data_IF_669768500157
#
_entry.id   IF_669768500157
#
_cell.length_a   1.000
_cell.length_b   1.000
_cell.length_c   1.000
_cell.angle_alpha   90.00
_cell.angle_beta   90.00
_cell.angle_gamma   90.00
#
_symmetry.space_group_name_H-M   'P 1'
#
loop_
_entity.id
_entity.type
_entity.pdbx_description
1 polymer ?
#
# COMPACT_ATOMS: atom_id res chain seq x y z
N UNK A 1 21.74 -6.84 -0.07
CA UNK A 1 22.56 -6.45 0.75
C UNK A 1 21.12 -5.19 1.08
N UNK A 2 20.39 -4.87 1.86
CA UNK A 2 20.12 -3.97 2.15
C UNK A 2 20.51 -2.63 2.13
N UNK A 3 20.42 -1.40 1.71
CA UNK A 3 21.47 -0.39 1.85
C UNK A 3 21.42 0.31 3.10
N UNK A 4 22.71 0.62 3.59
CA UNK A 4 22.91 1.29 5.05
C UNK A 4 22.50 2.09 5.09
N UNK A 5 22.06 3.01 3.69
CA UNK A 5 21.56 4.49 3.46
C UNK A 5 20.03 4.35 4.06
N UNK A 6 19.07 3.40 3.14
CA UNK A 6 17.92 3.49 3.26
C UNK A 6 17.37 3.76 4.60
N UNK A 7 18.04 2.89 5.79
CA UNK A 7 17.40 3.19 7.21
C UNK A 7 18.20 4.23 7.79
N UNK A 8 18.74 5.47 7.19
CA UNK A 8 18.84 6.47 7.75
C UNK A 8 18.35 7.39 6.88
N UNK A 9 18.19 7.55 5.45
CA UNK A 9 17.37 8.12 4.69
C UNK A 9 15.93 8.26 5.11
N UNK A 10 15.23 6.90 5.43
CA UNK A 10 13.92 6.37 6.30
C UNK A 10 13.75 7.56 7.71
N UNK A 11 14.51 7.47 8.65
CA UNK A 11 14.86 8.27 9.46
C UNK A 11 14.69 9.83 9.40
N UNK A 12 15.72 10.09 8.49
CA UNK A 12 15.63 11.83 7.89
C UNK A 12 14.49 12.03 7.60
N UNK A 13 13.58 11.12 6.46
CA UNK A 13 12.21 11.59 5.70
C UNK A 13 11.01 12.01 6.77
N UNK A 14 10.98 10.56 7.95
CA UNK A 14 10.25 10.95 8.83
C UNK A 14 10.18 12.51 9.40
N UNK A 15 11.41 12.40 10.15
CA UNK A 15 11.93 13.36 11.11
C UNK A 15 11.50 14.86 10.60
N UNK A 16 11.81 15.04 9.38
CA UNK A 16 11.41 16.21 8.51
C UNK A 16 9.85 16.18 7.81
N UNK A 17 9.46 14.67 8.01
CA UNK A 17 8.02 15.16 7.98
C UNK A 17 7.05 15.63 8.93
N UNK A 18 7.92 14.93 10.51
CA UNK A 18 7.18 15.40 11.72
C UNK A 18 7.48 16.84 11.82
N UNK A 19 8.55 17.82 11.54
CA UNK A 19 8.66 18.94 11.51
C UNK A 19 7.82 19.73 10.93
N UNK A 20 7.91 19.14 9.50
CA UNK A 20 6.31 19.88 8.87
C UNK A 20 5.09 19.95 9.37
N UNK A 21 5.21 18.84 9.80
CA UNK A 21 3.45 18.31 10.44
C UNK A 21 2.87 19.35 11.56
N UNK A 22 4.29 19.52 12.43
CA UNK A 22 4.22 20.24 13.64
C UNK A 22 4.05 21.83 13.36
N UNK A 23 4.30 22.11 12.09
CA UNK A 23 4.72 23.82 11.75
C UNK A 23 3.11 24.06 11.19
N UNK A 24 2.58 22.65 10.64
CA UNK A 24 1.02 22.99 10.25
C UNK A 24 0.19 22.86 11.31
N UNK A 25 0.28 22.41 12.46
CA UNK A 25 -0.75 21.97 13.54
C UNK A 25 -1.13 20.23 13.38
N UNK A 26 -0.41 20.23 12.52
CA UNK A 26 -0.72 18.53 12.29
C UNK A 26 0.21 17.91 13.40
N UNK A 27 -0.12 16.56 13.35
CA UNK A 27 1.33 15.31 14.15
C UNK A 27 1.40 14.66 13.09
N UNK A 28 2.79 13.83 13.30
CA UNK A 28 3.08 12.72 12.98
C UNK A 28 2.65 11.65 13.93
N UNK A 29 1.74 10.71 13.75
CA UNK A 29 2.01 9.67 14.43
C UNK A 29 3.28 8.16 13.90
N UNK A 30 3.59 7.75 15.27
CA UNK A 30 4.70 7.05 14.73
C UNK A 30 4.76 5.62 15.75
N UNK A 31 3.88 4.70 15.32
CA UNK A 31 4.03 3.44 16.60
C UNK A 31 5.45 2.61 16.50
N UNK A 32 4.86 1.75 17.83
CA UNK A 32 6.31 1.04 18.28
C UNK A 32 6.97 -0.15 17.00
N UNK A 33 7.86 0.19 16.98
CA UNK A 33 8.38 -1.12 15.82
C UNK A 33 8.16 -2.15 16.29
N UNK A 34 7.95 -3.56 15.27
CA UNK A 34 8.04 -4.81 15.06
C UNK A 34 9.19 -5.14 15.58
N UNK A 35 9.30 -6.23 16.10
CA UNK A 35 10.74 -7.35 16.36
C UNK A 35 11.12 -7.97 15.07
N UNK A 36 12.19 -8.52 14.63
CA UNK A 36 12.88 -8.83 13.22
C UNK A 36 11.76 -10.18 13.62
N UNK A 37 11.59 -10.86 14.34
CA UNK A 37 10.60 -12.29 14.29
C UNK A 37 9.30 -11.90 14.32
N UNK A 38 8.65 -10.87 14.25
CA UNK A 38 7.30 -10.34 13.96
C UNK A 38 7.37 -10.29 12.41
N UNK A 39 8.26 -9.90 12.10
CA UNK A 39 8.76 -9.13 10.49
C UNK A 39 8.38 -10.60 9.89
N UNK A 40 9.43 -11.40 9.83
CA UNK A 40 9.81 -12.26 9.48
C UNK A 40 8.03 -13.40 9.38
N UNK A 41 7.44 -13.12 10.46
CA UNK A 41 6.01 -14.05 10.54
C UNK A 41 5.15 -13.27 9.73
N UNK A 42 4.92 -12.56 8.93
CA UNK A 42 3.95 -11.57 8.54
C UNK A 42 3.36 -12.11 6.86
N UNK A 43 3.93 -13.45 6.40
CA UNK A 43 3.78 -13.92 4.98
C UNK A 43 2.51 -15.28 5.75
N UNK A 44 3.41 -15.51 6.81
CA UNK A 44 2.81 -16.71 8.00
C UNK A 44 0.89 -16.38 8.17
N UNK A 45 1.33 -15.00 9.14
CA UNK A 45 -0.18 -14.51 9.23
C UNK A 45 -1.07 -14.70 8.09
N UNK A 46 -1.02 -13.81 6.90
CA UNK A 46 -1.59 -13.92 6.09
C UNK A 46 -2.27 -15.28 5.49
N UNK A 47 -1.14 -15.93 5.87
CA UNK A 47 -1.81 -17.65 5.17
C UNK A 47 -2.68 -18.17 6.39
N UNK A 48 -2.92 -17.73 7.47
CA UNK A 48 -4.23 -17.86 8.66
C UNK A 48 -5.23 -17.41 8.19
N UNK A 49 -5.67 -16.50 6.65
CA UNK A 49 -7.11 -15.95 6.68
C UNK A 49 -8.00 -16.96 6.72
N UNK A 50 -9.04 -16.79 7.25
CA UNK A 50 -10.30 -18.17 7.82
C UNK A 50 -11.41 -17.70 6.96
N UNK A 51 -11.36 -17.06 5.82
CA UNK A 51 -12.41 -17.26 4.66
C UNK A 51 -11.71 -17.68 3.46
N UNK A 52 -12.82 -17.93 2.39
CA UNK A 52 -12.26 -18.71 1.41
C UNK A 52 -11.87 -17.83 0.42
N UNK A 53 -10.76 -17.70 -0.16
CA UNK A 53 -10.21 -17.35 -1.02
C UNK A 53 -10.00 -18.07 -2.67
N UNK A 54 -10.51 -17.49 -3.84
CA UNK A 54 -10.83 -17.99 -4.81
C UNK A 54 -9.33 -18.28 -5.48
N UNK A 55 -8.52 -17.60 -5.01
CA UNK A 55 -6.86 -18.07 -5.05
C UNK A 55 -6.20 -18.27 -4.38
N UNK A 56 -5.97 -19.04 -3.20
CA UNK A 56 -5.43 -19.10 -1.98
C UNK A 56 -3.73 -18.60 -1.95
N UNK A 57 -3.66 -17.67 -0.98
CA UNK A 57 -2.32 -16.80 -0.65
C UNK A 57 -1.76 -17.52 -0.44
N UNK A 58 -0.45 -17.88 -1.30
CA UNK A 58 0.36 -18.35 -1.15
C UNK A 58 2.06 -17.54 -0.50
N UNK A 59 2.33 -18.20 0.57
CA UNK A 59 3.28 -17.36 1.55
C UNK A 59 4.47 -17.17 1.15
N UNK A 60 5.39 -18.22 0.26
CA UNK A 60 6.77 -17.61 -0.34
C UNK A 60 6.58 -16.73 -1.41
N UNK A 61 5.04 -16.31 -1.74
CA UNK A 61 5.01 -15.28 -2.92
C UNK A 61 5.12 -14.12 -2.41
N UNK A 62 4.62 -13.44 -0.86
CA UNK A 62 5.19 -12.83 -0.62
C UNK A 62 6.58 -12.26 0.75
N UNK A 63 8.09 -12.61 -0.05
CA UNK A 63 9.00 -11.78 0.87
C UNK A 63 8.89 -10.49 0.68
N UNK A 64 9.10 -10.61 2.40
CA UNK A 64 8.72 -8.92 3.09
C UNK A 64 9.91 -7.62 2.46
N UNK A 65 9.12 -7.06 1.24
CA UNK A 65 10.41 -6.23 0.97
C UNK A 65 11.41 -5.27 1.47
N UNK A 66 12.58 -5.50 0.84
CA UNK A 66 13.63 -5.28 2.06
C UNK A 66 13.64 -3.76 3.13
N UNK A 67 13.00 -2.36 1.31
CA UNK A 67 12.91 -1.20 2.38
C UNK A 67 11.74 -1.13 3.17
N UNK A 68 10.76 -1.87 3.13
CA UNK A 68 9.45 -2.06 4.04
C UNK A 68 9.88 -3.17 4.75
N UNK A 69 10.69 -3.88 5.14
CA UNK A 69 11.40 -4.45 6.38
C UNK A 69 12.28 -3.65 7.44
N UNK A 70 12.90 -2.43 6.67
CA UNK A 70 13.49 -1.33 7.57
C UNK A 70 12.46 -0.26 8.11
N UNK A 71 10.79 0.01 7.27
CA UNK A 71 10.30 0.44 7.79
C UNK A 71 9.89 -0.27 8.90
N UNK A 72 9.21 -1.23 8.91
CA UNK A 72 8.66 -2.28 10.19
C UNK A 72 9.91 -2.32 11.47
N UNK A 73 10.88 -2.66 11.32
CA UNK A 73 11.91 -2.66 12.53
C UNK A 73 11.49 -1.05 13.01
N UNK A 74 11.26 0.07 12.42
CA UNK A 74 11.50 1.65 13.03
C UNK A 74 10.30 1.88 13.39
N UNK A 75 9.03 1.72 12.68
CA UNK A 75 7.93 1.86 12.75
C UNK A 75 6.78 0.66 12.59
N UNK A 76 5.97 0.10 13.32
CA UNK A 76 4.70 -1.08 12.60
C UNK A 76 3.59 -0.05 12.20
N UNK A 77 3.76 1.00 12.04
CA UNK A 77 2.64 2.27 11.70
C UNK A 77 3.17 3.59 11.81
N UNK A 78 2.75 4.10 10.71
CA UNK A 78 3.51 5.81 10.50
C UNK A 78 1.99 6.49 9.67
N UNK A 79 1.50 7.18 10.76
CA UNK A 79 0.46 8.38 9.99
C UNK A 79 0.44 9.75 10.34
N UNK A 80 -0.15 10.53 9.33
CA UNK A 80 -0.37 11.69 9.73
C UNK A 80 -1.68 11.91 10.05
N UNK A 81 -1.71 12.75 10.82
CA UNK A 81 -2.81 13.62 11.66
C UNK A 81 -3.30 14.76 11.76
N UNK A 82 -4.69 15.29 11.40
CA UNK A 82 -4.81 16.43 11.69
C UNK A 82 -6.07 16.56 12.06
N UNK A 83 -6.93 17.64 12.63
CA UNK A 83 -8.01 18.86 13.20
C UNK A 83 -9.07 19.38 12.04
N UNK A 84 -9.52 18.27 11.24
CA UNK A 84 -10.19 19.61 10.26
C UNK A 84 -11.25 20.13 11.08
N UNK A 85 -11.97 19.46 11.69
CA UNK A 85 -13.03 20.16 12.73
C UNK A 85 -12.42 20.91 13.91
N UNK A 86 -11.35 20.43 14.46
CA UNK A 86 -10.58 21.65 15.74
C UNK A 86 -10.58 20.99 16.95
N UNK A 87 -11.18 19.82 16.69
CA UNK A 87 -11.21 18.96 18.23
C UNK A 87 -11.23 17.19 17.67
N UNK A 88 -11.41 16.84 16.42
CA UNK A 88 -10.67 15.23 16.87
C UNK A 88 -9.59 15.24 15.72
N UNK A 89 -9.00 13.98 16.20
CA UNK A 89 -7.49 13.95 15.34
C UNK A 89 -7.99 12.78 14.74
N UNK A 90 -8.45 13.17 13.28
CA UNK A 90 -8.62 12.25 12.02
C UNK A 90 -7.33 11.83 11.09
N UNK A 91 -7.13 10.89 10.50
CA UNK A 91 -6.04 10.24 10.12
C UNK A 91 -6.11 10.99 8.44
N UNK A 92 -5.11 11.57 8.12
CA UNK A 92 -4.88 11.82 6.54
C UNK A 92 -4.40 10.93 5.73
N UNK A 93 -5.66 10.03 5.49
CA UNK A 93 -5.27 8.78 4.38
C UNK A 93 -4.06 8.69 3.90
N UNK A 94 -3.85 9.50 2.45
CA UNK A 94 -2.94 9.62 1.85
C UNK A 94 -1.73 9.40 2.33
N UNK A 95 -1.53 9.63 3.71
CA UNK A 95 -0.08 9.24 4.24
C UNK A 95 -0.65 8.23 5.80
N UNK A 96 -1.20 7.33 5.34
CA UNK A 96 -1.41 6.17 6.52
C UNK A 96 -0.39 4.68 5.94
N UNK A 97 0.09 4.48 6.41
CA UNK A 97 1.19 3.59 6.32
C UNK A 97 1.20 1.94 7.58
N UNK A 98 1.08 1.09 7.41
CA UNK A 98 1.04 0.32 8.72
C UNK A 98 1.40 -1.32 8.26
N UNK A 99 1.43 -2.08 8.95
CA UNK A 99 1.98 -3.24 9.27
C UNK A 99 0.68 -4.24 8.55
N UNK A 100 1.07 -5.10 7.72
CA UNK A 100 -0.10 -5.70 7.05
C UNK A 100 -0.67 -6.54 8.03
N UNK A 101 -1.90 -7.01 7.66
CA UNK A 101 -3.21 -7.95 9.03
C UNK A 101 -3.84 -8.51 8.06
N UNK A 102 -4.79 -9.25 8.29
CA UNK A 102 -5.85 -10.10 7.52
C UNK A 102 -6.16 -8.95 6.82
N UNK A 103 -6.59 -7.91 7.00
CA UNK A 103 -7.24 -7.34 6.09
C UNK A 103 -6.75 -6.54 5.13
N UNK A 104 -5.15 -6.85 4.94
CA UNK A 104 -4.24 -6.47 3.91
C UNK A 104 -4.37 -7.14 2.79
N UNK A 105 -5.11 -8.47 3.09
CA UNK A 105 -5.60 -9.36 2.16
C UNK A 105 -6.72 -8.58 1.26
N UNK A 106 -6.46 -8.18 0.07
CA UNK A 106 -6.96 -7.01 -0.65
C UNK A 106 -8.18 -8.42 -1.46
N UNK A 107 -9.06 -8.49 -0.92
CA UNK A 107 -10.07 -9.53 -1.08
C UNK A 107 -11.10 -8.95 -1.95
N UNK A 108 -11.00 -7.67 -3.12
CA UNK A 108 -12.07 -7.70 -4.17
C UNK A 108 -12.28 -8.71 -4.63
N UNK A 109 -13.58 -9.30 -4.58
CA UNK A 109 -13.88 -10.74 -4.98
C UNK A 109 -15.04 -10.06 -5.46
N UNK A 110 -15.34 -10.42 -6.78
CA UNK A 110 -16.54 -10.18 -7.52
C UNK A 110 -17.76 -11.16 -7.02
N UNK A 111 -18.49 -11.50 -6.21
CA UNK A 111 -19.14 -12.38 -5.53
C UNK A 111 -19.56 -13.52 -6.78
N UNK A 112 -19.64 -14.83 -6.77
CA UNK A 112 -19.80 -15.65 -7.60
C UNK A 112 -21.42 -15.07 -8.47
N UNK A 113 -21.57 -14.75 -9.68
CA UNK A 113 -22.68 -14.31 -10.02
C UNK A 113 -22.85 -12.77 -10.07
N UNK A 114 -21.58 -12.07 -10.17
CA UNK A 114 -21.81 -10.26 -10.43
C UNK A 114 -20.95 -10.40 -11.68
N UNK A 115 -21.83 -9.77 -12.18
CA UNK A 115 -21.49 -10.04 -13.74
C UNK A 115 -20.43 -9.09 -14.36
N UNK A 116 -19.43 -9.75 -14.17
CA UNK A 116 -17.98 -8.90 -15.04
C UNK A 116 -18.43 -8.99 -16.81
N UNK A 117 -19.53 -9.18 -17.21
CA UNK A 117 -19.78 -9.89 -18.12
C UNK A 117 -20.19 -11.44 -18.25
N UNK A 118 -21.55 -12.17 -18.70
CA UNK A 118 -21.51 -13.27 -18.20
C UNK A 118 -20.84 -14.65 -18.44
N UNK A 119 -20.07 -14.45 -20.07
CA UNK A 119 -18.65 -14.99 -20.45
C UNK A 119 -17.49 -14.64 -19.86
N UNK A 120 -17.26 -14.21 -19.00
CA UNK A 120 -15.50 -13.93 -18.73
C UNK A 120 -14.63 -14.19 -17.17
N UNK A 121 -15.65 -14.97 -16.33
CA UNK A 121 -15.50 -15.82 -15.34
C UNK A 121 -14.64 -15.11 -13.77
N UNK A 122 -14.15 -16.05 -12.96
CA UNK A 122 -13.92 -15.31 -11.62
C UNK A 122 -12.82 -14.48 -11.50
N UNK A 123 -12.67 -13.31 -10.64
CA UNK A 123 -11.52 -12.92 -10.49
C UNK A 123 -11.03 -12.89 -9.34
N UNK A 124 -9.82 -12.29 -9.18
CA UNK A 124 -9.07 -12.16 -7.83
C UNK A 124 -8.09 -10.96 -7.86
N UNK A 125 -7.34 -10.39 -6.44
CA UNK A 125 -6.82 -9.33 -6.23
C UNK A 125 -6.25 -10.54 -4.57
N UNK A 126 -5.95 -11.18 -4.80
CA UNK A 126 -5.04 -12.03 -3.69
C UNK A 126 -4.11 -11.75 -3.14
N UNK A 127 -2.80 -11.06 -4.61
CA UNK A 127 -1.84 -11.69 -5.15
C UNK A 127 -1.25 -9.89 -4.79
N UNK A 128 -2.63 -8.68 -4.63
CA UNK A 128 -1.75 -7.76 -4.22
C UNK A 128 -1.82 -7.81 -2.37
N UNK A 129 -1.06 -7.40 -1.48
CA UNK A 129 -0.74 -7.38 -0.19
C UNK A 129 -0.81 -6.08 0.08
N UNK A 130 -2.29 -4.91 0.66
CA UNK A 130 -2.04 -3.84 1.04
C UNK A 130 -1.24 -3.49 2.41
N UNK A 131 -0.44 -2.44 2.18
CA UNK A 131 0.54 -1.71 3.40
C UNK A 131 0.20 -0.49 3.55
N UNK A 132 -1.03 0.26 2.69
CA UNK A 132 -1.13 1.68 2.90
C UNK A 132 -2.42 2.20 2.41
N UNK A 133 -3.32 2.95 2.91
CA UNK A 133 -4.07 3.42 1.97
C UNK A 133 -4.17 4.95 1.35
N UNK A 134 -4.70 4.79 -0.25
CA UNK A 134 -4.48 5.45 -0.58
C UNK A 134 -5.12 6.65 -0.50
N UNK A 135 -6.49 6.25 -0.89
CA UNK A 135 -7.65 7.72 -0.39
C UNK A 135 -7.38 8.63 -1.57
N UNK A 136 -7.45 8.47 -2.65
CA UNK A 136 -7.03 9.59 -3.86
C UNK A 136 -8.35 9.89 -4.31
N UNK A 137 -9.90 10.39 -3.68
CA UNK A 137 -10.90 10.42 -4.13
C UNK A 137 -11.89 8.93 -4.14
N UNK A 138 -11.42 7.72 -3.60
CA UNK A 138 -12.13 7.03 -3.15
C UNK A 138 -11.49 6.54 -1.85
N UNK A 139 -13.08 6.44 -1.39
CA UNK A 139 -13.07 5.99 0.11
C UNK A 139 -12.06 4.12 0.67
N UNK A 140 -11.90 3.26 -1.09
CA UNK A 140 -11.48 2.19 -0.32
C UNK A 140 -9.83 1.97 -0.89
N UNK A 141 -9.33 2.89 -2.12
CA UNK A 141 -8.04 2.97 -2.60
C UNK A 141 -7.22 2.81 -0.99
N UNK A 142 -6.10 1.41 -1.40
CA UNK A 142 -5.22 0.87 -1.33
C UNK A 142 -3.87 0.80 -1.94
N UNK A 143 -2.74 1.10 -1.36
CA UNK A 143 -1.29 0.89 -1.99
C UNK A 143 -0.82 -0.58 -1.52
N UNK A 144 -0.42 -1.50 -2.32
CA UNK A 144 -0.25 -2.73 -2.23
C UNK A 144 1.62 -3.57 -3.16
N UNK A 145 1.72 -4.47 -2.33
CA UNK A 145 2.86 -5.53 -2.82
C UNK A 145 2.37 -6.39 -4.06
N UNK A 146 2.72 -6.24 -5.37
CA UNK A 146 2.04 -7.42 -6.36
C UNK A 146 3.45 -8.45 -5.68
N UNK A 147 2.40 -9.40 -5.41
CA UNK A 147 3.27 -10.55 -5.45
C UNK A 147 3.50 -12.17 -6.37
N UNK A 148 2.97 -11.70 -7.64
CA UNK A 148 3.09 -12.62 -8.52
C UNK A 148 4.27 -12.45 -9.43
N UNK A 149 5.37 -11.53 -9.41
CA UNK A 149 6.41 -11.65 -9.67
C UNK A 149 7.44 -11.56 -8.62
N UNK A 150 8.49 -12.51 -9.24
CA UNK A 150 9.80 -12.47 -8.00
C UNK A 150 10.52 -11.51 -8.14
N UNK A 151 10.91 -10.95 -6.37
CA UNK A 151 11.14 -10.08 -6.28
C UNK A 151 12.22 -8.93 -6.91
N UNK A 152 12.54 -7.91 -7.06
CA UNK A 152 13.70 -7.94 -7.81
C UNK A 152 14.63 -6.76 -6.91
N UNK A 153 15.80 -7.00 -6.90
CA UNK A 153 16.98 -6.47 -5.61
C UNK A 153 16.72 -6.60 -4.27
N UNK A 154 15.32 -7.62 -4.07
CA UNK A 154 15.07 -7.58 -2.88
C UNK A 154 13.47 -6.58 -2.57
N UNK A 155 13.16 -6.27 -3.66
CA UNK A 155 12.04 -5.27 -3.41
C UNK A 155 10.90 -5.93 -4.47
N UNK A 156 9.69 -5.79 -3.58
CA UNK A 156 8.46 -6.37 -4.85
C UNK A 156 7.84 -4.77 -5.22
N UNK A 157 7.25 -4.60 -6.95
CA UNK A 157 6.74 -3.45 -7.36
C UNK A 157 5.23 -3.12 -6.50
N UNK A 158 4.68 -1.69 -6.50
CA UNK A 158 3.65 -1.26 -5.83
C UNK A 158 3.13 -0.95 -7.02
N UNK A 159 1.77 -1.28 -6.65
CA UNK A 159 0.23 -1.07 -7.40
C UNK A 159 -0.46 -0.18 -6.68
N UNK A 160 -1.58 0.17 -7.28
CA UNK A 160 -2.38 1.27 -6.11
C UNK A 160 -3.81 0.28 -6.96
N UNK A 161 -4.93 -0.39 -6.04
CA UNK A 161 -5.70 -0.98 -6.06
C UNK A 161 -6.62 0.48 -5.47
N UNK A 162 -7.92 0.36 -6.71
CA UNK A 162 -8.97 1.33 -6.11
C UNK A 162 -9.84 0.30 -6.10
N UNK A 163 -10.90 0.52 -5.70
CA UNK A 163 -12.29 -0.16 -5.09
C UNK A 163 -12.91 0.15 -6.45
N UNK A 164 -13.38 1.34 -6.92
CA UNK A 164 -14.19 1.97 -7.69
C UNK A 164 -14.12 1.49 -8.99
N UNK A 165 -12.65 0.85 -9.38
CA UNK A 165 -12.26 0.52 -10.33
C UNK A 165 -11.94 -0.99 -10.02
N UNK A 166 -12.45 -2.08 -9.17
CA UNK A 166 -12.54 -3.32 -8.89
C UNK A 166 -12.00 -4.35 -9.66
N UNK A 167 -11.75 -4.02 -10.50
CA UNK A 167 -11.77 -4.56 -12.10
C UNK A 167 -9.84 -4.87 -12.43
N UNK A 168 -9.72 -3.45 -12.47
CA UNK A 168 -8.12 -3.20 -13.39
C UNK A 168 -7.08 -3.76 -13.16
N UNK A 169 -7.23 -3.86 -11.54
CA UNK A 169 -5.66 -4.63 -11.41
C UNK A 169 -6.17 -6.09 -10.54
N UNK A 170 -7.05 -6.59 -11.21
CA UNK A 170 -7.59 -8.13 -10.83
C UNK A 170 -6.97 -8.53 -12.08
N UNK A 171 -7.55 -10.46 -11.61
CA UNK A 171 -6.45 -11.45 -12.27
C UNK A 171 -7.82 -11.91 -12.53
N UNK A 172 -8.47 -12.95 -13.60
CA UNK A 172 -8.75 -13.81 -13.89
C UNK A 172 -8.00 -15.34 -12.92
N UNK A 173 -9.12 -15.95 -12.01
CA UNK A 173 -8.91 -16.82 -10.98
C UNK A 173 -8.01 -18.19 -12.14
N UNK A 174 -8.60 -18.55 -13.23
CA UNK A 174 -8.50 -19.54 -14.05
C UNK A 174 -7.09 -19.78 -15.03
N UNK A 175 -6.93 -18.73 -15.04
CA UNK A 175 -5.98 -18.42 -16.52
C UNK A 175 -4.43 -17.39 -15.60
N UNK A 176 -4.65 -17.02 -14.28
CA UNK A 176 -3.91 -15.85 -14.26
C UNK A 176 -3.63 -14.86 -15.10
N UNK A 177 -4.16 -14.31 -15.70
CA UNK A 177 -4.06 -13.17 -16.48
C UNK A 177 -5.01 -12.29 -16.58
N UNK A 178 -4.02 -10.97 -16.30
CA UNK A 178 -4.25 -9.69 -15.90
C UNK A 178 -6.13 -9.60 -16.59
N UNK A 179 -7.06 -8.67 -15.82
CA UNK A 179 -8.23 -8.88 -16.25
C UNK A 179 -8.42 -8.05 -18.38
N UNK A 180 -7.32 -7.01 -17.99
CA UNK A 180 -7.05 -6.62 -19.61
C UNK A 180 -5.80 -6.65 -20.05
N UNK A 181 -5.61 -8.30 -20.99
CA UNK A 181 -4.02 -8.54 -21.56
C UNK A 181 -3.89 -7.71 -22.37
N UNK A 182 -4.46 -6.64 -23.17
CA UNK A 182 -4.13 -5.96 -23.94
C UNK A 182 -3.63 -4.27 -23.57
N UNK A 183 -3.38 -3.89 -21.86
CA UNK A 183 -3.20 -2.98 -21.65
C UNK A 183 -3.25 -3.45 -20.19
N UNK A 184 -2.05 -4.55 -19.34
CA UNK A 184 -1.87 -4.78 -18.23
C UNK A 184 -1.42 -3.57 -17.19
N UNK A 185 -1.43 -3.85 -16.14
CA UNK A 185 -1.79 -2.61 -15.75
C UNK A 185 -0.04 -2.41 -14.60
N UNK A 186 0.58 -1.20 -15.23
CA UNK A 186 2.10 -0.74 -14.48
C UNK A 186 2.28 -0.41 -13.78
N UNK A 187 3.05 -0.85 -12.98
CA UNK A 187 3.59 -0.91 -11.37
C UNK A 187 3.57 1.01 -11.54
N UNK A 188 2.84 1.50 -9.81
CA UNK A 188 3.49 2.57 -9.99
C UNK A 188 4.67 2.65 -9.70
N UNK A 189 5.07 2.27 -8.64
CA UNK A 189 6.38 2.35 -8.17
C UNK A 189 7.67 1.00 -8.07
N UNK A 190 8.63 1.15 -8.17
CA UNK A 190 9.34 -0.31 -8.25
C UNK A 190 9.67 -0.75 -7.29
N UNK A 191 9.57 -0.07 -6.21
CA UNK A 191 9.38 -0.04 -4.38
C UNK A 191 8.92 0.36 -3.74
N UNK A 192 9.05 0.14 -2.19
CA UNK A 192 8.52 1.07 -1.33
C UNK A 192 9.24 2.02 -0.84
N UNK A 193 10.38 2.04 -1.51
CA UNK A 193 11.22 3.28 -0.86
C UNK A 193 11.26 4.16 -1.88
N UNK A 194 11.01 3.74 -3.28
CA UNK A 194 10.53 4.88 -4.26
C UNK A 194 9.25 5.65 -3.94
N UNK A 195 8.29 4.72 -3.71
CA UNK A 195 7.03 4.84 -3.11
C UNK A 195 6.93 6.21 -1.98
N UNK A 196 7.70 5.57 -0.70
CA UNK A 196 6.76 6.54 0.14
C UNK A 196 8.13 7.65 0.53
N UNK A 197 9.54 7.52 -0.48
CA UNK A 197 10.12 9.01 -0.86
C UNK A 197 9.17 9.84 -1.86
N UNK A 198 8.68 9.63 -2.30
CA UNK A 198 7.56 10.11 -3.63
C UNK A 198 6.40 10.57 -2.73
N UNK A 199 5.97 9.96 -1.93
CA UNK A 199 4.51 10.87 -1.09
C UNK A 199 5.15 11.45 0.29
N UNK A 200 5.88 11.10 0.94
CA UNK A 200 6.99 12.75 1.78
C UNK A 200 7.14 13.48 0.89
N UNK A 201 7.56 13.64 -0.55
CA UNK A 201 7.73 14.95 -1.22
C UNK A 201 6.62 15.49 -1.26
N UNK A 202 5.73 14.81 -2.10
CA UNK A 202 4.30 15.40 -2.43
C UNK A 202 3.87 15.95 -1.39
N UNK A 203 3.19 15.49 -0.25
CA UNK A 203 2.54 15.72 1.07
C UNK A 203 3.22 16.92 2.04
N UNK A 204 4.58 17.49 1.05
CA UNK A 204 5.29 18.47 2.23
C UNK A 204 5.23 19.20 0.57
N UNK A 205 4.37 19.38 -0.18
CA UNK A 205 4.25 20.66 -1.13
C UNK A 205 3.25 21.90 -0.67
N UNK A 206 4.04 22.69 -0.65
CA UNK A 206 3.46 24.21 -0.49
C UNK A 206 2.07 24.60 -2.00
N UNK A 207 2.31 24.12 -3.11
CA UNK A 207 1.49 24.36 -3.82
C UNK A 207 -0.04 23.66 -3.91
N UNK A 208 0.21 22.54 -3.66
CA UNK A 208 -0.31 21.51 -3.30
C UNK A 208 -1.88 22.14 -1.75
N UNK A 209 -3.09 21.86 -2.13
CA UNK A 209 -4.32 21.45 -1.37
C UNK A 209 -4.35 20.43 -0.82
N UNK A 210 -4.08 19.92 0.34
CA UNK A 210 -4.05 18.36 1.15
C UNK A 210 -5.23 18.40 0.82
N UNK A 211 -6.30 19.10 0.74
CA UNK A 211 -7.87 18.80 1.37
C UNK A 211 -8.16 18.38 -0.21
N UNK A 212 -7.51 18.63 -0.98
CA UNK A 212 -7.97 17.83 -2.64
C UNK A 212 -7.12 16.49 -2.87
N UNK A 213 -7.71 15.19 -1.99
CA UNK A 213 -6.96 14.35 -2.17
C UNK A 213 -6.80 13.54 -3.83
N UNK A 214 -7.55 13.99 -4.45
CA UNK A 214 -7.29 14.11 -5.95
C UNK A 214 -6.54 14.31 -6.43
N UNK A 215 -5.72 16.10 -6.46
CA UNK A 215 -4.66 16.00 -6.33
C UNK A 215 -3.61 16.08 -5.88
N UNK A 216 -3.54 15.69 -4.72
CA UNK A 216 -2.27 15.22 -4.37
C UNK A 216 -2.37 13.28 -4.60
N UNK A 217 -2.71 12.96 -5.10
CA UNK A 217 -3.21 11.38 -5.78
C UNK A 217 -2.49 11.47 -6.96
N UNK A 218 -3.18 12.52 -7.90
CA UNK A 218 -2.27 12.80 -9.25
C UNK A 218 -0.54 13.14 -9.18
N UNK A 219 -0.52 14.14 -8.14
CA UNK A 219 1.15 14.35 -7.92
C UNK A 219 1.86 12.97 -7.60
N UNK A 220 1.03 11.91 -6.77
CA UNK A 220 2.32 11.04 -6.50
C UNK A 220 2.54 10.40 -7.34
N UNK A 221 1.37 10.27 -8.42
CA UNK A 221 1.35 8.86 -9.71
C UNK A 221 2.05 10.43 -10.63
N UNK A 222 2.36 11.23 -10.84
CA UNK A 222 2.70 11.92 -11.57
C UNK A 222 4.62 11.57 -11.58
N UNK A 223 4.88 11.09 -13.01
CA UNK A 223 6.40 10.98 -13.13
C UNK A 223 7.13 12.12 -13.83
#
# INVERSE_FOLDING_TARGET
>A
MASATWREDLKALLDAMDSWARARGWRLVREAPLSPAEVDALPGLLSTYEWELPTPFVEEAFPVPASYREFLLLHREVRLEHQPDGTNWETYRPFHVWAPTLDSLTASWVPAGTDVGDDQGDITTTDLIAFADAHLGSEAARWCFYTRTPPKNGELPVFMEDNDFETLTGHYVDSGEWLDPNNPPTPAFASFEAWFTRVCEVVRREDLDLEDVRAVGNAILAK
#
